data_IF_503568384820
#
_entry.id   IF_503568384820
#
_cell.length_a   1.000
_cell.length_b   1.000
_cell.length_c   1.000
_cell.angle_alpha   90.00
_cell.angle_beta   90.00
_cell.angle_gamma   90.00
#
_symmetry.space_group_name_H-M   'P 1'
#
loop_
_entity.id
_entity.type
_entity.pdbx_description
1 polymer ?
#
# COMPACT_ATOMS: atom_id res chain seq x y z
N UNK A 1 -27.32 29.39 21.31
CA UNK A 1 -26.40 29.19 20.98
C UNK A 1 -26.21 28.71 19.81
N UNK A 2 -26.15 28.99 18.40
CA UNK A 2 -26.10 28.24 17.53
C UNK A 2 -24.51 27.60 17.09
N UNK A 3 -24.49 26.27 17.33
CA UNK A 3 -23.37 25.74 16.89
C UNK A 3 -23.36 25.28 15.49
N UNK A 4 -23.01 26.97 13.91
CA UNK A 4 -23.03 26.46 13.38
C UNK A 4 -21.83 25.88 12.73
N UNK A 5 -21.69 24.20 12.53
CA UNK A 5 -20.66 23.77 11.80
C UNK A 5 -20.66 24.18 10.48
N UNK A 6 -19.64 25.00 10.13
CA UNK A 6 -19.90 25.32 8.61
C UNK A 6 -18.81 24.07 7.60
N UNK A 7 -19.58 23.41 7.07
CA UNK A 7 -18.95 22.30 6.71
C UNK A 7 -18.25 22.81 5.23
N UNK A 8 -17.52 21.48 4.77
CA UNK A 8 -17.45 21.66 2.97
C UNK A 8 -18.79 21.54 2.49
N UNK A 9 -18.93 22.64 1.37
CA UNK A 9 -20.11 22.81 0.21
C UNK A 9 -19.44 22.78 -1.10
N UNK A 10 -19.95 21.95 -1.33
CA UNK A 10 -20.41 20.89 -2.70
C UNK A 10 -21.54 21.55 -4.23
N UNK A 11 -21.04 22.64 -4.94
CA UNK A 11 -22.11 23.00 -5.80
C UNK A 11 -21.27 23.03 -7.26
N UNK A 12 -21.84 22.23 -8.30
CA UNK A 12 -21.79 22.28 -9.29
C UNK A 12 -20.30 21.40 -10.04
N UNK A 13 -20.00 20.63 -8.96
CA UNK A 13 -18.89 19.29 -8.77
C UNK A 13 -17.79 20.33 -8.49
N UNK A 14 -17.75 21.75 -7.42
CA UNK A 14 -16.97 22.19 -6.73
C UNK A 14 -16.85 22.05 -5.54
N UNK A 15 -16.08 21.87 -5.08
CA UNK A 15 -15.77 21.62 -3.73
C UNK A 15 -15.02 23.03 -2.78
N UNK A 16 -15.77 23.91 -1.93
CA UNK A 16 -15.44 24.95 -1.05
C UNK A 16 -15.36 24.37 0.09
N UNK A 17 -13.94 25.29 1.00
CA UNK A 17 -14.37 24.95 2.37
C UNK A 17 -13.93 26.75 2.87
N UNK A 18 -14.83 26.72 4.75
CA UNK A 18 -14.20 28.03 4.56
C UNK A 18 -12.90 27.66 5.28
N UNK A 19 -12.32 28.83 5.47
CA UNK A 19 -10.67 28.85 5.65
C UNK A 19 -9.69 28.35 4.88
N UNK A 20 -10.15 27.62 4.02
CA UNK A 20 -9.35 27.26 2.56
C UNK A 20 -9.02 28.25 1.54
N UNK A 21 -8.18 28.43 0.70
CA UNK A 21 -7.61 29.19 0.02
C UNK A 21 -8.31 28.73 -1.58
N UNK A 22 -9.63 29.08 -2.27
CA UNK A 22 -9.82 28.39 -3.10
C UNK A 22 -10.95 27.08 -3.39
N UNK A 23 -11.32 26.92 -4.38
CA UNK A 23 -12.17 26.13 -4.57
C UNK A 23 -11.33 24.53 -4.81
N UNK A 24 -11.66 23.03 -5.16
CA UNK A 24 -11.41 22.22 -5.09
C UNK A 24 -12.26 21.29 -6.34
N UNK A 25 -11.98 20.91 -6.95
CA UNK A 25 -12.53 20.50 -8.51
C UNK A 25 -12.06 18.66 -8.48
N UNK A 26 -13.04 17.92 -8.82
CA UNK A 26 -12.56 16.05 -9.38
C UNK A 26 -12.33 16.48 -11.05
N UNK A 27 -11.51 15.85 -11.34
CA UNK A 27 -10.61 15.78 -12.87
C UNK A 27 -10.25 14.46 -13.47
N UNK A 28 -11.82 13.91 -13.63
CA UNK A 28 -11.85 12.64 -14.42
C UNK A 28 -10.53 12.37 -15.78
N UNK A 29 -9.89 13.70 -16.30
CA UNK A 29 -9.10 13.57 -17.39
C UNK A 29 -7.61 13.33 -17.16
N UNK A 30 -7.57 13.39 -15.50
CA UNK A 30 -5.91 13.45 -15.04
C UNK A 30 -5.95 12.69 -13.62
N UNK A 31 -5.21 11.13 -14.52
CA UNK A 31 -5.22 10.05 -13.63
C UNK A 31 -4.01 9.85 -12.69
N UNK A 32 -4.38 9.22 -11.76
CA UNK A 32 -3.30 9.13 -10.47
C UNK A 32 -2.59 8.12 -10.64
N UNK A 33 -1.14 7.86 -11.47
CA UNK A 33 -0.21 6.77 -11.23
C UNK A 33 0.37 6.45 -10.00
N UNK A 34 0.69 4.82 -9.39
CA UNK A 34 1.07 4.34 -8.72
C UNK A 34 1.97 3.91 -9.00
N UNK A 35 3.13 3.82 -8.37
CA UNK A 35 4.33 2.42 -8.59
C UNK A 35 4.30 1.91 -6.61
N UNK A 36 4.38 0.39 -6.97
CA UNK A 36 4.69 -0.37 -6.02
C UNK A 36 5.42 -1.41 -5.90
N UNK A 37 5.92 -1.56 -4.42
CA UNK A 37 7.17 -2.53 -4.64
C UNK A 37 7.19 -2.78 -3.04
N UNK A 38 8.05 -4.14 -2.93
CA UNK A 38 7.68 -4.93 -1.64
C UNK A 38 6.57 -5.89 -1.38
N UNK A 39 6.33 -6.30 -3.14
CA UNK A 39 5.07 -7.27 -2.73
C UNK A 39 5.36 -8.61 -2.26
N UNK A 40 4.44 -9.55 -1.57
CA UNK A 40 4.62 -10.42 -0.98
C UNK A 40 3.35 -11.10 -0.96
N UNK A 41 2.72 -12.35 -1.72
CA UNK A 41 1.94 -13.20 -1.18
C UNK A 41 2.03 -13.80 -0.29
N UNK A 42 0.36 -13.37 0.63
CA UNK A 42 0.18 -13.97 1.79
C UNK A 42 -1.33 -15.08 1.51
N UNK A 43 -1.01 -16.31 2.13
CA UNK A 43 -1.91 -17.40 2.35
C UNK A 43 -2.51 -17.20 3.27
N UNK A 44 -3.82 -17.77 3.34
CA UNK A 44 -4.57 -17.63 4.30
C UNK A 44 -6.31 -18.16 4.31
N UNK A 45 -6.68 -18.36 5.44
CA UNK A 45 -8.10 -18.85 5.12
C UNK A 45 -9.23 -17.99 6.40
N UNK A 46 -10.03 -17.28 6.15
CA UNK A 46 -11.08 -16.98 7.32
C UNK A 46 -12.14 -17.77 7.32
N UNK A 47 -13.01 -17.64 8.25
CA UNK A 47 -14.24 -18.18 8.54
C UNK A 47 -14.97 -17.20 8.44
N UNK A 48 -15.84 -17.13 7.92
CA UNK A 48 -17.01 -15.80 7.51
C UNK A 48 -18.59 -16.42 7.68
N UNK A 49 -19.37 -16.31 8.31
CA UNK A 49 -20.78 -16.92 8.75
C UNK A 49 -20.99 -18.56 8.38
N UNK A 50 -19.79 -19.04 8.96
CA UNK A 50 -19.78 -20.16 9.33
C UNK A 50 -19.58 -21.46 7.84
N UNK A 51 -18.79 -20.75 7.01
CA UNK A 51 -18.03 -20.81 5.44
C UNK A 51 -16.42 -20.39 5.72
N UNK A 52 -16.07 -21.38 5.29
CA UNK A 52 -14.09 -21.20 5.03
C UNK A 52 -14.22 -20.38 4.02
N UNK A 53 -14.07 -19.64 4.05
CA UNK A 53 -12.91 -18.28 2.41
C UNK A 53 -11.70 -18.01 2.19
N UNK A 54 -11.46 -18.05 1.50
CA UNK A 54 -10.24 -17.97 0.90
C UNK A 54 -9.50 -16.40 1.55
N UNK A 55 -9.01 -16.53 2.16
CA UNK A 55 -8.84 -14.91 2.56
C UNK A 55 -7.24 -14.48 1.88
N UNK A 56 -6.83 -14.78 0.91
CA UNK A 56 -5.40 -14.71 0.19
C UNK A 56 -5.48 -13.41 0.13
N UNK A 57 -4.20 -12.60 -0.31
CA UNK A 57 -3.84 -11.32 -0.38
C UNK A 57 -2.62 -11.18 -0.58
N UNK A 58 -1.97 -9.75 -1.60
CA UNK A 58 -0.67 -9.45 -1.42
C UNK A 58 -0.36 -8.24 -1.03
N UNK A 59 0.32 -8.37 -0.04
CA UNK A 59 0.81 -7.42 0.89
C UNK A 59 2.04 -6.41 0.03
N UNK A 60 2.22 -5.31 0.38
CA UNK A 60 3.46 -4.20 0.11
C UNK A 60 3.30 -3.04 -0.04
N UNK A 61 3.84 -1.95 -0.83
CA UNK A 61 3.98 -0.93 0.06
C UNK A 61 3.41 0.13 -1.33
N UNK A 62 2.96 0.98 -1.39
CA UNK A 62 3.16 1.90 -3.00
C UNK A 62 2.60 3.13 -2.77
N UNK A 63 3.12 4.18 -3.65
CA UNK A 63 3.39 5.59 -4.13
C UNK A 63 3.04 6.10 -4.82
N UNK A 64 2.38 7.38 -4.65
CA UNK A 64 2.04 8.23 -6.13
C UNK A 64 3.31 8.42 -6.52
N UNK A 65 3.03 8.49 -8.17
CA UNK A 65 4.03 8.27 -9.16
C UNK A 65 3.73 9.42 -10.06
N UNK A 66 4.98 10.30 -9.76
CA UNK A 66 4.63 11.58 -10.75
C UNK A 66 3.43 12.36 -9.93
N UNK A 67 2.72 12.37 -8.39
CA UNK A 67 2.09 12.78 -7.83
C UNK A 67 1.83 13.21 -6.04
N UNK A 68 1.34 14.02 -5.35
CA UNK A 68 1.19 13.68 -4.45
C UNK A 68 -0.15 13.36 -3.94
N UNK A 69 -0.30 12.81 -2.64
CA UNK A 69 -1.54 12.84 -2.00
C UNK A 69 -1.22 13.61 -0.26
N UNK A 70 -2.41 14.66 -0.56
CA UNK A 70 -2.61 15.10 0.88
C UNK A 70 -4.60 15.31 1.28
N UNK A 71 -4.52 15.75 2.82
CA UNK A 71 -6.23 16.13 3.68
C UNK A 71 -5.98 17.72 2.83
N UNK A 72 -7.23 18.43 3.06
CA UNK A 72 -7.58 19.52 2.53
C UNK A 72 -7.28 20.37 3.65
N UNK A 73 -7.27 19.57 4.76
CA UNK A 73 -7.51 19.87 6.58
C UNK A 73 -6.59 19.99 7.16
N UNK A 74 -5.36 19.20 6.43
CA UNK A 74 -3.72 18.67 6.91
C UNK A 74 -2.89 19.16 6.42
N UNK A 75 -1.48 19.50 6.95
CA UNK A 75 -0.23 19.57 6.35
C UNK A 75 0.25 18.88 6.12
N UNK A 76 1.07 18.24 4.93
CA UNK A 76 1.97 17.34 4.58
C UNK A 76 1.05 16.55 3.80
N UNK A 77 2.18 15.83 3.02
CA UNK A 77 2.09 15.06 1.91
C UNK A 77 2.36 13.65 2.32
N UNK A 78 1.28 12.30 1.68
CA UNK A 78 1.49 11.22 1.92
C UNK A 78 2.19 10.85 0.81
N UNK A 79 3.25 9.76 0.52
CA UNK A 79 4.60 9.54 -0.50
C UNK A 79 4.45 8.08 -0.16
N UNK A 80 3.89 6.96 0.75
CA UNK A 80 4.22 6.14 1.06
C UNK A 80 2.87 5.28 1.86
N UNK A 81 2.24 4.15 1.21
CA UNK A 81 1.22 3.79 1.68
C UNK A 81 1.38 2.32 1.70
N UNK A 82 0.51 1.57 2.64
CA UNK A 82 0.40 0.16 2.82
C UNK A 82 -0.60 0.08 1.79
N UNK A 83 -0.33 -1.56 1.43
CA UNK A 83 -0.95 -1.61 -0.10
C UNK A 83 -1.41 -3.21 0.13
N UNK A 84 -2.75 -3.35 0.25
CA UNK A 84 -3.42 -4.25 0.27
C UNK A 84 -3.96 -5.17 -0.65
N UNK A 85 -3.42 -6.28 -1.99
CA UNK A 85 -3.98 -6.74 -3.17
C UNK A 85 -5.06 -7.43 -2.71
N UNK A 86 -6.51 -7.55 -3.24
CA UNK A 86 -7.34 -8.98 -3.17
C UNK A 86 -7.76 -9.39 -4.48
N UNK A 87 -8.28 -10.54 -4.12
CA UNK A 87 -9.20 -10.61 -5.41
C UNK A 87 -10.51 -9.91 -4.82
N UNK A 88 -11.41 -9.97 -6.36
CA UNK A 88 -12.51 -9.74 -5.56
C UNK A 88 -13.66 -10.51 -6.65
N UNK A 89 -14.41 -11.16 -6.33
CA UNK A 89 -15.50 -12.10 -7.52
C UNK A 89 -15.94 -11.37 -8.18
N UNK A 90 -16.11 -11.91 -9.77
CA UNK A 90 -16.84 -11.55 -10.87
C UNK A 90 -15.78 -10.80 -11.88
N UNK A 91 -15.99 -10.54 -12.97
CA UNK A 91 -15.53 -9.86 -14.46
C UNK A 91 -15.59 -8.99 -13.72
N UNK A 92 -15.58 -7.96 -12.60
CA UNK A 92 -15.81 -6.50 -12.61
C UNK A 92 -14.19 -5.92 -13.13
N UNK A 93 -14.15 -4.59 -13.51
CA UNK A 93 -12.84 -3.46 -13.75
C UNK A 93 -12.29 -3.73 -12.31
N UNK A 94 -10.78 -3.61 -11.86
CA UNK A 94 -10.08 -3.62 -11.13
C UNK A 94 -10.35 -2.27 -10.44
N UNK A 95 -10.46 -2.10 -9.05
CA UNK A 95 -10.66 -1.01 -8.36
C UNK A 95 -9.67 -0.79 -7.19
N UNK A 96 -9.64 0.77 -6.99
CA UNK A 96 -8.39 1.06 -6.46
C UNK A 96 -9.54 1.89 -5.04
N UNK A 97 -9.18 1.67 -3.73
CA UNK A 97 -9.75 2.18 -2.42
C UNK A 97 -8.50 2.82 -1.69
N UNK A 98 -8.40 3.90 -1.42
CA UNK A 98 -7.63 4.67 -0.42
C UNK A 98 -8.48 5.14 0.80
N UNK A 99 -7.95 5.16 2.54
CA UNK A 99 -8.55 5.68 3.00
C UNK A 99 -7.85 5.03 4.49
N UNK A 100 -8.43 5.89 5.46
CA UNK A 100 -7.21 5.82 6.52
C UNK A 100 -7.73 4.81 7.95
N UNK A 101 -6.90 3.54 7.94
CA UNK A 101 -7.54 2.55 8.65
C UNK A 101 -8.03 3.11 10.30
N UNK A 102 -9.03 2.05 10.64
CA UNK A 102 -9.74 2.55 12.16
C UNK A 102 -8.47 1.96 13.03
N UNK A 103 -7.98 3.40 13.88
CA UNK A 103 -7.40 3.24 15.09
C UNK A 103 -5.82 3.81 14.50
N UNK A 104 -5.62 3.83 13.57
CA UNK A 104 -4.26 4.21 12.57
C UNK A 104 -3.91 5.55 13.23
N UNK A 105 -2.31 5.40 14.03
CA UNK A 105 -2.02 6.29 14.66
C UNK A 105 -0.16 6.86 13.84
N UNK A 106 0.21 8.15 13.99
CA UNK A 106 1.18 8.46 13.24
C UNK A 106 1.01 9.39 11.98
N UNK A 107 1.93 9.84 11.12
CA UNK A 107 1.88 11.20 10.25
C UNK A 107 1.08 10.76 9.33
N UNK A 108 0.76 11.32 7.83
CA UNK A 108 -0.24 11.05 6.77
C UNK A 108 0.25 9.36 6.28
N UNK A 109 1.43 9.19 6.40
CA UNK A 109 1.94 7.71 5.39
C UNK A 109 1.61 7.02 6.00
N UNK A 110 1.59 6.62 7.52
CA UNK A 110 1.74 5.63 8.24
C UNK A 110 -0.15 5.30 8.16
N UNK A 111 -0.61 6.58 8.47
CA UNK A 111 -2.32 6.10 8.66
C UNK A 111 -3.06 5.89 7.12
N UNK A 112 -2.15 6.33 6.03
CA UNK A 112 -3.06 6.06 4.68
C UNK A 112 -2.96 4.66 4.58
N UNK A 113 -3.81 4.17 4.09
CA UNK A 113 -3.79 2.54 2.74
C UNK A 113 -4.47 2.58 2.34
N UNK A 114 -3.71 1.79 1.01
CA UNK A 114 -4.41 1.90 -0.55
C UNK A 114 -4.96 -0.01 -0.38
N UNK A 115 -6.16 -0.12 -1.10
CA UNK A 115 -6.81 -1.37 -1.72
C UNK A 115 -6.42 -1.38 -2.67
N UNK A 116 -6.16 -2.55 -3.68
CA UNK A 116 -6.60 -2.94 -4.57
C UNK A 116 -7.26 -4.25 -4.87
N UNK A 117 -8.28 -4.32 -5.59
CA UNK A 117 -9.48 -5.05 -6.20
C UNK A 117 -9.28 -5.94 -7.32
N UNK A 118 -8.59 -6.64 -7.51
CA UNK A 118 -8.49 -7.06 -9.06
C UNK A 118 -9.40 -8.39 -9.51
N UNK A 119 -9.80 -8.39 -10.57
CA UNK A 119 -10.29 -9.78 -10.94
C UNK A 119 -9.79 -10.83 -10.70
N UNK A 120 -10.58 -12.16 -10.34
CA UNK A 120 -9.90 -13.40 -9.67
C UNK A 120 -8.31 -13.29 -10.87
N UNK A 121 -8.80 -14.06 -12.30
CA UNK A 121 -7.64 -14.24 -13.51
C UNK A 121 -5.94 -13.01 -13.13
N UNK A 122 -6.40 -11.55 -12.98
CA UNK A 122 -5.11 -11.08 -12.68
C UNK A 122 -4.86 -11.42 -11.13
N UNK A 123 -5.42 -11.01 -10.29
CA UNK A 123 -4.76 -11.48 -8.83
C UNK A 123 -4.00 -13.08 -9.07
N UNK A 124 -4.74 -14.18 -9.48
CA UNK A 124 -4.06 -15.35 -9.78
C UNK A 124 -2.40 -14.92 -10.81
N UNK A 125 -2.93 -14.72 -11.77
CA UNK A 125 -1.67 -14.20 -12.49
C UNK A 125 -0.56 -13.60 -11.86
N UNK A 126 -0.52 -12.65 -11.11
CA UNK A 126 -0.13 -11.84 -9.82
C UNK A 126 0.72 -12.80 -9.13
N UNK A 127 -0.13 -13.83 -8.50
CA UNK A 127 0.39 -14.45 -7.10
C UNK A 127 1.58 -15.53 -8.08
N UNK A 128 1.21 -15.72 -9.15
CA UNK A 128 1.88 -16.99 -9.90
C UNK A 128 3.22 -16.15 -9.91
N UNK A 129 3.28 -15.48 -10.66
CA UNK A 129 4.19 -14.16 -11.18
C UNK A 129 4.75 -13.89 -10.10
N UNK A 130 4.81 -13.89 -8.78
CA UNK A 130 5.19 -13.22 -7.51
C UNK A 130 5.95 -14.72 -7.21
N UNK A 131 5.59 -15.64 -7.02
CA UNK A 131 5.95 -17.27 -6.83
C UNK A 131 7.29 -17.63 -7.60
N UNK A 132 7.25 -17.31 -8.74
CA UNK A 132 8.15 -17.66 -9.52
C UNK A 132 9.42 -16.34 -10.11
N UNK A 133 9.00 -15.68 -9.42
CA UNK A 133 9.82 -13.95 -9.40
C UNK A 133 9.90 -13.53 -10.43
N UNK A 134 9.15 -13.37 -11.22
CA UNK A 134 8.62 -12.52 -12.46
C UNK A 134 8.13 -11.55 -12.13
N UNK A 135 7.34 -11.14 -10.93
CA UNK A 135 7.12 -9.95 -10.75
C UNK A 135 7.78 -9.41 -9.39
N UNK A 136 8.14 -8.10 -9.06
CA UNK A 136 8.24 -7.91 -7.77
C UNK A 136 8.14 -6.48 -7.79
N UNK A 137 7.60 -5.57 -8.54
CA UNK A 137 7.11 -4.13 -8.84
C UNK A 137 5.70 -4.06 -9.75
N UNK A 138 4.93 -3.16 -9.05
CA UNK A 138 3.77 -3.40 -9.83
C UNK A 138 3.45 -2.05 -9.83
N UNK A 139 3.09 -1.69 -11.32
CA UNK A 139 2.84 -0.11 -12.01
C UNK A 139 1.31 0.07 -12.54
N UNK A 140 0.40 0.85 -11.45
CA UNK A 140 -0.90 0.99 -11.92
C UNK A 140 -1.31 2.75 -12.50
N UNK A 141 -2.29 2.77 -13.07
CA UNK A 141 -3.31 4.53 -13.31
C UNK A 141 -4.78 3.96 -13.10
N UNK A 142 -5.34 4.75 -12.46
CA UNK A 142 -6.28 5.23 -11.81
C UNK A 142 -7.03 6.28 -12.13
N UNK A 143 -8.28 6.58 -12.66
CA UNK A 143 -9.44 7.90 -12.35
C UNK A 143 -9.70 7.82 -10.64
N UNK A 144 -9.37 8.46 -10.01
CA UNK A 144 -9.81 8.75 -8.54
C UNK A 144 -11.07 9.81 -8.70
N UNK A 145 -11.91 9.64 -7.50
CA UNK A 145 -12.57 10.78 -7.13
C UNK A 145 -11.58 12.04 -6.37
N UNK A 146 -10.55 11.75 -5.88
CA UNK A 146 -9.77 13.02 -5.29
C UNK A 146 -9.86 14.61 -6.02
N UNK A 147 -10.12 15.16 -5.19
CA UNK A 147 -9.75 16.51 -5.38
C UNK A 147 -8.52 16.93 -5.26
N UNK A 148 -8.24 18.44 -6.85
CA UNK A 148 -7.81 19.02 -7.30
C UNK A 148 -7.98 20.51 -6.72
N UNK A 149 -7.13 21.12 -6.36
CA UNK A 149 -7.00 22.74 -6.49
C UNK A 149 -7.43 23.26 -7.11
N UNK A 150 -8.41 24.35 -7.72
CA UNK A 150 -8.60 24.78 -9.24
C UNK A 150 -7.62 25.88 -9.45
N UNK A 151 -7.12 25.55 -10.26
CA UNK A 151 -6.57 26.79 -10.84
C UNK A 151 -4.90 26.45 -10.72
N UNK A 152 -4.53 25.31 -9.77
CA UNK A 152 -3.27 25.05 -9.97
C UNK A 152 -2.91 24.37 -11.38
N UNK A 153 -2.59 25.56 -12.09
CA UNK A 153 -2.03 24.91 -13.16
C UNK A 153 -1.08 23.44 -13.49
N UNK A 154 -0.54 23.28 -14.68
CA UNK A 154 0.44 22.30 -14.41
C UNK A 154 1.18 22.30 -13.41
N UNK A 155 0.97 22.76 -12.36
CA UNK A 155 1.98 22.20 -11.22
C UNK A 155 2.62 21.08 -11.11
N UNK A 156 3.97 20.89 -11.17
CA UNK A 156 4.47 19.73 -10.84
C UNK A 156 5.31 19.42 -10.19
N UNK A 157 4.94 18.45 -8.73
CA UNK A 157 3.76 17.45 -9.30
C UNK A 157 2.50 17.80 -8.82
N UNK A 158 1.38 17.29 -9.41
CA UNK A 158 0.29 17.12 -9.07
C UNK A 158 -0.44 17.36 -7.25
N UNK A 159 -1.16 17.75 -6.57
CA UNK A 159 -1.11 17.49 -5.36
C UNK A 159 -2.87 16.82 -5.36
N UNK A 160 -3.25 15.86 -5.21
CA UNK A 160 -4.64 15.05 -4.95
C UNK A 160 -4.84 15.02 -3.40
N UNK A 161 -5.90 15.36 -3.26
CA UNK A 161 -6.55 15.36 -1.97
C UNK A 161 -7.33 15.00 -1.85
N UNK A 162 -7.14 14.33 -0.39
CA UNK A 162 -8.94 13.95 0.20
C UNK A 162 -10.01 14.88 0.63
N UNK A 163 -10.84 14.59 0.17
CA UNK A 163 -12.51 15.43 1.43
C UNK A 163 -12.16 15.83 2.89
N UNK A 164 -12.70 16.51 3.68
CA UNK A 164 -12.90 16.85 4.76
C UNK A 164 -13.02 15.42 5.41
N UNK A 165 -12.56 14.48 6.68
CA UNK A 165 -13.97 13.88 7.55
C UNK A 165 -15.27 14.16 7.89
N UNK A 166 -16.53 14.09 7.42
CA UNK A 166 -17.55 14.29 7.81
C UNK A 166 -18.46 13.47 8.97
N UNK A 167 -18.75 14.07 9.91
CA UNK A 167 -20.02 13.59 10.40
C UNK A 167 -19.17 11.68 11.37
N UNK A 168 -18.23 12.29 11.66
CA UNK A 168 -17.03 11.20 12.08
C UNK A 168 -17.36 9.69 11.21
N UNK A 169 -16.87 10.03 9.80
CA UNK A 169 -16.48 9.02 8.65
C UNK A 169 -15.19 9.23 8.26
N UNK A 170 -14.44 8.54 8.15
CA UNK A 170 -13.14 8.66 7.89
C UNK A 170 -12.81 9.25 6.51
N UNK A 171 -12.24 9.87 5.57
CA UNK A 171 -12.47 10.07 4.53
C UNK A 171 -11.84 8.84 3.27
N UNK A 172 -12.32 8.86 2.33
CA UNK A 172 -12.07 7.50 1.40
C UNK A 172 -11.80 8.31 0.41
N UNK A 173 -11.14 7.66 -0.58
CA UNK A 173 -11.19 7.83 -2.01
C UNK A 173 -11.21 6.44 -2.73
N UNK A 174 -12.06 6.38 -3.64
CA UNK A 174 -12.12 5.45 -4.87
C UNK A 174 -11.88 5.31 -6.29
N UNK A 175 -11.21 5.00 -7.04
CA UNK A 175 -10.39 4.51 -8.17
C UNK A 175 -10.68 3.22 -9.30
N UNK A 176 -11.32 4.12 -10.67
CA UNK A 176 -11.02 2.87 -11.52
C UNK A 176 -9.55 2.75 -12.06
N UNK A 177 -9.30 1.62 -11.70
CA UNK A 177 -8.10 1.57 -12.04
C UNK A 177 -8.02 1.47 -14.27
N UNK A 178 -7.35 1.78 -14.56
CA UNK A 178 -7.18 2.20 -16.06
C UNK A 178 -6.12 1.53 -16.97
N UNK A 179 -4.79 0.94 -15.99
CA UNK A 179 -4.11 0.01 -16.68
C UNK A 179 -3.22 -0.38 -15.83
N UNK A 180 -2.62 -1.66 -15.59
CA UNK A 180 -2.06 -2.55 -14.83
C UNK A 180 -0.99 -3.52 -15.31
N UNK A 181 0.37 -3.02 -14.69
CA UNK A 181 1.36 -3.50 -14.93
C UNK A 181 2.44 -4.15 -14.26
N UNK A 182 2.97 -5.35 -13.90
CA UNK A 182 4.51 -5.62 -13.37
C UNK A 182 5.03 -6.47 -13.89
N UNK A 183 6.50 -6.16 -13.46
CA UNK A 183 7.94 -6.43 -13.90
C UNK A 183 8.90 -7.24 -12.89
N UNK A 184 9.86 -8.05 -12.67
CA UNK A 184 10.85 -8.58 -12.23
C UNK A 184 11.55 -7.14 -11.34
N UNK A 185 12.10 -7.41 -10.30
CA UNK A 185 13.10 -6.75 -9.98
C UNK A 185 14.08 -6.27 -10.94
N UNK A 186 14.25 -5.44 -11.17
CA UNK A 186 15.47 -5.02 -12.00
C UNK A 186 16.85 -5.33 -11.13
N UNK A 187 17.53 -6.34 -11.70
CA UNK A 187 18.76 -6.71 -11.35
C UNK A 187 19.63 -4.81 -10.87
N UNK A 188 19.51 -5.04 -9.02
CA UNK A 188 20.20 -3.70 -8.75
C UNK A 188 21.73 -3.81 -9.12
N UNK A 189 21.72 -2.65 -9.94
CA UNK A 189 23.42 -2.43 -10.69
C UNK A 189 24.09 -2.27 -9.53
N UNK A 190 24.61 -2.97 -8.89
CA UNK A 190 25.20 -3.32 -7.72
C UNK A 190 26.82 -3.27 -8.77
N UNK A 191 27.39 -2.18 -9.06
CA UNK A 191 28.41 -1.61 -9.40
C UNK A 191 28.95 -2.20 -10.96
N UNK A 192 28.28 -2.05 -12.37
CA UNK A 192 29.15 -1.86 -13.43
C UNK A 192 30.55 -1.41 -12.82
N UNK A 193 31.25 -2.16 -11.93
CA UNK A 193 32.55 -1.81 -12.48
C UNK A 193 33.27 -2.11 -13.82
N UNK A 194 33.46 -0.79 -13.90
CA UNK A 194 34.12 0.08 -15.33
C UNK A 194 35.18 -1.28 -15.86
N UNK A 195 35.14 -1.75 -16.70
CA UNK A 195 36.63 -2.60 -16.84
C UNK A 195 37.67 -2.18 -16.97
N UNK A 196 38.45 -2.12 -15.76
CA UNK A 196 39.79 -1.45 -15.95
C UNK A 196 40.36 -1.08 -14.61
N UNK A 197 40.16 -2.00 -13.48
CA UNK A 197 41.76 -2.08 -12.93
C UNK A 197 41.90 -2.91 -12.10
N UNK A 198 42.90 -3.60 -12.53
CA UNK A 198 44.01 -4.63 -11.99
C UNK A 198 43.87 -5.51 -10.50
N UNK A 199 44.33 -7.01 -10.38
CA UNK A 199 44.09 -7.46 -9.52
C UNK A 199 44.68 -7.08 -8.09
N UNK A 200 43.90 -7.36 -7.36
CA UNK A 200 44.59 -7.71 -5.92
C UNK A 200 43.35 -8.23 -4.93
N UNK A 201 44.46 -9.26 -4.63
CA UNK A 201 43.59 -10.54 -3.89
C UNK A 201 42.57 -9.79 -2.06
N UNK A 202 42.24 -11.22 -1.78
CA UNK A 202 41.39 -11.30 -0.91
C UNK A 202 40.61 -10.41 0.35
N UNK A 203 39.59 -10.69 0.75
CA UNK A 203 38.39 -11.21 1.23
C UNK A 203 37.34 -10.93 1.37
N UNK A 204 36.54 -11.86 1.56
CA UNK A 204 35.22 -12.54 1.55
C UNK A 204 34.78 -12.02 2.97
N UNK A 205 33.30 -11.35 2.56
CA UNK A 205 32.89 -10.99 3.69
C UNK A 205 31.33 -12.04 3.95
N UNK A 206 32.25 -13.56 4.73
CA UNK A 206 31.49 -14.65 4.90
C UNK A 206 31.09 -14.38 5.98
N UNK A 207 29.77 -14.53 6.61
CA UNK A 207 29.48 -15.41 7.77
C UNK A 207 29.13 -14.74 9.01
N UNK A 208 28.37 -13.36 9.30
CA UNK A 208 27.72 -12.57 10.29
C UNK A 208 26.85 -13.01 10.47
N UNK A 209 25.66 -12.93 9.30
CA UNK A 209 24.52 -13.05 9.24
C UNK A 209 24.03 -14.53 9.36
N UNK A 210 24.91 -15.43 8.96
CA UNK A 210 24.06 -16.82 8.79
C UNK A 210 24.35 -17.61 10.28
N UNK A 211 25.51 -16.92 11.41
CA UNK A 211 25.89 -17.39 12.59
C UNK A 211 24.44 -16.53 13.73
N UNK A 212 24.13 -15.75 13.22
CA UNK A 212 23.07 -15.22 13.70
C UNK A 212 22.14 -15.87 13.89
N UNK A 213 21.19 -16.12 12.46
CA UNK A 213 19.90 -16.92 12.08
C UNK A 213 20.51 -18.53 12.44
N UNK A 214 21.56 -18.90 12.29
CA UNK A 214 21.65 -20.30 13.61
C UNK A 214 21.64 -20.20 14.95
N UNK A 215 21.92 -19.28 15.62
CA UNK A 215 21.80 -19.17 16.97
C UNK A 215 20.38 -18.22 17.52
N UNK A 216 19.37 -17.99 16.52
CA UNK A 216 18.07 -17.77 16.73
C UNK A 216 17.69 -18.74 15.89
N UNK A 217 17.39 -19.53 15.69
CA UNK A 217 17.03 -21.03 15.05
C UNK A 217 17.16 -21.71 16.76
N UNK A 218 18.66 -21.76 16.91
CA UNK A 218 18.54 -23.22 18.41
C UNK A 218 17.80 -22.25 19.49
N UNK A 219 17.71 -21.10 19.67
CA UNK A 219 16.91 -20.54 21.00
C UNK A 219 15.50 -20.85 20.99
N UNK A 220 14.98 -20.47 19.58
CA UNK A 220 13.64 -20.94 19.37
C UNK A 220 12.88 -23.10 19.81
N UNK A 221 14.21 -23.37 19.05
CA UNK A 221 13.60 -25.03 19.38
C UNK A 221 13.98 -25.63 20.61
N UNK A 222 14.44 -24.66 21.65
CA UNK A 222 14.88 -24.75 23.56
C UNK A 222 13.10 -23.82 23.66
N UNK A 223 12.63 -22.81 23.22
CA UNK A 223 11.85 -22.38 24.16
C UNK A 223 10.50 -23.28 23.61
N UNK A 224 10.70 -24.09 22.18
CA UNK A 224 9.25 -24.94 22.11
C UNK A 224 9.47 -26.57 22.67
N UNK A 225 10.67 -26.40 23.08
CA UNK A 225 10.99 -28.01 23.56
C UNK A 225 10.17 -27.74 25.28
N UNK A 226 10.65 -26.54 25.63
CA UNK A 226 10.10 -26.12 26.99
C UNK A 226 8.22 -25.84 27.10
N UNK A 227 8.39 -25.48 26.44
CA UNK A 227 6.67 -25.16 26.46
C UNK A 227 6.27 -26.69 26.01
N UNK A 228 6.61 -27.04 25.73
CA UNK A 228 5.96 -29.06 25.24
C UNK A 228 5.86 -29.52 26.74
N UNK A 229 7.21 -29.32 27.31
CA UNK A 229 7.44 -29.84 28.57
C UNK A 229 6.44 -29.62 29.84
N UNK A 230 6.06 -27.96 29.77
CA UNK A 230 5.04 -27.14 30.68
C UNK A 230 3.92 -27.87 30.41
N UNK A 231 3.18 -28.18 29.08
CA UNK A 231 2.15 -28.80 28.88
C UNK A 231 1.80 -29.89 28.95
N UNK A 232 2.75 -30.66 29.14
CA UNK A 232 2.61 -32.20 29.51
C UNK A 232 3.00 -32.18 31.31
N UNK A 233 3.65 -31.52 31.99
CA UNK A 233 3.05 -31.42 33.27
C UNK A 233 2.21 -30.71 33.93
N UNK A 234 1.25 -29.92 33.30
CA UNK A 234 0.09 -29.33 33.02
C UNK A 234 -1.04 -30.54 32.73
N UNK A 235 -1.17 -31.62 32.09
CA UNK A 235 -1.96 -32.22 31.88
C UNK A 235 -1.29 -33.49 32.47
N UNK A 236 -0.42 -33.79 33.54
CA UNK A 236 -0.21 -34.88 34.50
C UNK A 236 -0.72 -34.53 35.84
N UNK A 237 -1.34 -33.10 36.02
CA UNK A 237 -1.79 -32.85 37.19
C UNK A 237 -3.70 -33.07 37.15
#
# INVERSE_FOLDING_TARGET
>A
MNDRTDGASIVDGRMTLPGAAGAFVQDVARPLAFAADGLVAISGHEWRDGVLHDAARIEGHVRPDGATLARIDQAGPAQDLSLTIRSFPGDSAPLLRLSFPVGAQGDLDARLAAELFLPQPLFAGLRQDLAEGRASSLSLTATTNLWLREGAGDEEPPVFHFAPETDGRPAQAHGRVQSISWRPAEPTAEGFLAPGQSDQDSEEPEDLVAEQLRRINWSLKQVLIILVFLMLIVALK
#
